data_IF_136315233244
#
_entry.id   IF_136315233244
#
_cell.length_a   1.000
_cell.length_b   1.000
_cell.length_c   1.000
_cell.angle_alpha   90.00
_cell.angle_beta   90.00
_cell.angle_gamma   90.00
#
_symmetry.space_group_name_H-M   'P 1'
#
loop_
_entity.id
_entity.type
_entity.pdbx_description
1 polymer ?
#
# COMPACT_ATOMS: atom_id res chain seq x y z
N UNK A 1 -15.42 -0.57 8.53
CA UNK A 1 -14.00 -0.56 8.10
C UNK A 1 -13.11 0.15 9.08
N UNK A 2 -11.66 -0.47 9.25
CA UNK A 2 -10.56 0.15 10.07
C UNK A 2 -9.85 1.21 8.64
N UNK A 3 -9.53 2.51 9.13
CA UNK A 3 -8.97 3.45 8.35
C UNK A 3 -7.87 3.88 9.09
N UNK A 4 -7.19 5.08 8.32
CA UNK A 4 -5.90 5.60 9.57
C UNK A 4 -5.84 6.84 9.28
N UNK A 5 -5.68 7.90 10.30
CA UNK A 5 -5.25 8.97 10.02
C UNK A 5 -3.60 8.76 10.37
N UNK A 6 -3.04 9.74 9.51
CA UNK A 6 -1.14 10.01 9.82
C UNK A 6 -0.60 10.96 9.96
N UNK A 7 -0.30 11.13 10.72
CA UNK A 7 0.94 12.30 11.15
C UNK A 7 2.02 11.76 11.36
N UNK A 8 3.12 12.73 10.80
CA UNK A 8 4.70 12.28 10.49
C UNK A 8 5.31 13.16 11.27
N UNK A 9 5.91 12.69 12.15
CA UNK A 9 7.83 13.51 12.61
C UNK A 9 8.42 12.74 12.11
N UNK A 10 9.05 13.94 11.96
CA UNK A 10 10.25 14.25 11.39
C UNK A 10 11.46 14.42 12.57
N UNK A 11 12.65 13.89 12.10
CA UNK A 11 13.71 14.37 13.24
C UNK A 11 13.86 15.66 13.84
N UNK A 12 13.29 16.50 13.47
CA UNK A 12 13.57 17.82 13.43
C UNK A 12 12.66 18.56 14.24
N UNK A 13 11.04 17.72 14.38
CA UNK A 13 10.08 17.69 15.29
C UNK A 13 10.22 18.12 16.78
N UNK A 14 9.58 18.85 17.63
CA UNK A 14 10.28 19.11 19.14
C UNK A 14 9.69 17.65 19.46
N UNK A 15 8.66 17.15 19.17
CA UNK A 15 8.12 15.52 19.80
C UNK A 15 9.35 14.02 19.29
N UNK A 16 10.03 14.45 18.79
CA UNK A 16 11.03 13.23 18.18
C UNK A 16 11.94 12.68 19.26
N UNK A 17 12.59 13.54 19.86
CA UNK A 17 13.59 12.94 20.73
C UNK A 17 12.69 11.69 21.98
N UNK A 18 11.25 12.35 22.26
CA UNK A 18 10.72 11.76 23.43
C UNK A 18 10.07 10.28 22.68
N UNK A 19 9.68 10.68 21.80
CA UNK A 19 8.82 9.42 20.90
C UNK A 19 10.62 8.60 20.58
N UNK A 20 11.62 8.74 19.94
CA UNK A 20 12.80 7.96 19.89
C UNK A 20 13.18 7.02 21.10
N UNK A 21 13.08 7.76 22.13
CA UNK A 21 13.13 7.28 23.42
C UNK A 21 11.89 6.18 23.75
N UNK A 22 11.05 6.67 23.68
CA UNK A 22 9.75 5.37 23.99
C UNK A 22 9.59 3.97 22.74
N UNK A 23 10.36 4.51 21.84
CA UNK A 23 10.44 3.34 20.55
C UNK A 23 11.55 2.28 21.00
N UNK A 24 12.45 2.82 21.60
CA UNK A 24 13.74 2.05 22.30
C UNK A 24 13.51 1.44 23.62
N UNK A 25 12.90 1.81 23.91
CA UNK A 25 12.31 1.41 25.35
C UNK A 25 11.52 -0.25 25.06
N UNK A 26 10.39 0.39 24.07
CA UNK A 26 9.72 -0.82 23.64
C UNK A 26 10.28 -1.94 22.86
N UNK A 27 11.79 -1.19 21.86
CA UNK A 27 12.38 -2.45 21.90
C UNK A 27 12.85 -3.22 22.69
N UNK A 28 13.07 -2.70 24.00
CA UNK A 28 14.29 -3.60 24.87
C UNK A 28 13.09 -4.60 25.53
N UNK A 29 11.94 -4.23 25.87
CA UNK A 29 10.47 -5.23 26.05
C UNK A 29 10.49 -6.08 25.27
N UNK A 30 10.67 -5.95 23.51
CA UNK A 30 10.26 -6.68 22.56
C UNK A 30 11.54 -7.83 22.60
N UNK A 31 12.80 -7.11 23.01
CA UNK A 31 14.06 -8.24 22.58
C UNK A 31 13.69 -9.09 24.11
N UNK A 32 13.38 -8.84 25.17
CA UNK A 32 12.93 -9.78 26.44
C UNK A 32 11.85 -10.58 25.87
N UNK A 33 11.20 -9.99 25.53
CA UNK A 33 9.45 -11.12 25.37
C UNK A 33 10.41 -11.98 24.01
N UNK A 34 10.88 -11.79 22.96
CA UNK A 34 12.03 -12.71 21.79
C UNK A 34 12.41 -13.49 22.62
N UNK A 35 13.71 -13.00 23.66
CA UNK A 35 14.71 -14.20 24.26
C UNK A 35 13.62 -15.53 24.63
N UNK A 36 12.73 -15.19 25.76
CA UNK A 36 11.58 -15.75 26.29
C UNK A 36 11.36 -16.97 25.33
N UNK A 37 11.04 -16.50 24.62
CA UNK A 37 10.29 -17.04 22.98
C UNK A 37 11.17 -18.09 22.51
N UNK A 38 12.17 -17.39 22.26
CA UNK A 38 13.63 -18.11 22.12
C UNK A 38 13.95 -19.29 22.61
N UNK A 39 14.39 -19.03 24.05
CA UNK A 39 14.63 -20.18 24.65
C UNK A 39 13.51 -21.39 24.98
N UNK A 40 12.00 -21.34 24.80
CA UNK A 40 11.69 -22.45 24.59
C UNK A 40 11.41 -22.83 23.62
N UNK A 41 11.42 -22.34 22.11
CA UNK A 41 11.94 -22.99 20.61
C UNK A 41 12.94 -23.84 20.93
N UNK A 42 13.73 -23.76 21.54
CA UNK A 42 15.09 -24.47 21.61
C UNK A 42 15.16 -25.46 22.73
N UNK A 43 14.28 -25.56 23.86
CA UNK A 43 13.52 -26.41 24.97
C UNK A 43 12.73 -27.34 23.99
N UNK A 44 11.89 -27.29 22.96
CA UNK A 44 11.00 -27.78 21.91
C UNK A 44 9.71 -27.44 22.48
N UNK A 45 9.51 -26.52 23.20
CA UNK A 45 8.44 -25.95 24.25
C UNK A 45 7.27 -25.34 23.08
N UNK A 46 6.23 -25.17 23.76
CA UNK A 46 5.44 -24.21 23.42
C UNK A 46 5.37 -22.67 23.40
N UNK A 47 5.20 -22.40 22.50
CA UNK A 47 5.51 -20.48 22.23
C UNK A 47 4.30 -19.88 23.32
N UNK A 48 5.34 -19.07 24.36
CA UNK A 48 4.62 -18.27 25.36
C UNK A 48 3.61 -17.29 25.15
N UNK A 49 2.62 -17.49 25.47
CA UNK A 49 1.17 -16.83 25.23
C UNK A 49 1.76 -15.25 26.06
N UNK A 50 0.63 -14.08 26.07
CA UNK A 50 1.10 -12.48 26.10
C UNK A 50 0.22 -13.21 27.85
N UNK A 51 -0.03 -13.54 27.79
CA UNK A 51 -0.48 -13.81 29.59
C UNK A 51 0.84 -14.08 30.43
N UNK A 52 1.55 -15.49 29.51
CA UNK A 52 2.80 -15.76 30.53
C UNK A 52 4.33 -15.28 30.56
N UNK A 53 4.19 -13.93 28.92
CA UNK A 53 5.11 -13.48 28.99
C UNK A 53 4.79 -12.08 29.95
N UNK A 54 3.80 -12.02 30.35
CA UNK A 54 3.43 -11.01 31.26
C UNK A 54 3.78 -11.24 32.67
N UNK A 55 3.41 -11.99 33.11
CA UNK A 55 4.02 -12.90 34.69
C UNK A 55 5.42 -13.07 34.94
N UNK A 56 6.42 -13.03 33.34
CA UNK A 56 7.42 -13.34 33.54
C UNK A 56 8.28 -12.21 33.75
N UNK A 57 7.76 -11.25 33.04
CA UNK A 57 8.10 -9.96 32.77
C UNK A 57 7.99 -8.76 33.41
N UNK A 58 6.43 -8.78 34.28
CA UNK A 58 5.80 -7.77 34.66
C UNK A 58 6.88 -6.94 35.91
N UNK A 59 7.80 -8.08 36.49
CA UNK A 59 8.53 -6.79 37.29
C UNK A 59 9.65 -6.23 36.81
N UNK A 60 10.31 -6.81 35.48
CA UNK A 60 11.27 -6.22 35.22
C UNK A 60 11.34 -4.91 34.61
N UNK A 61 12.47 -4.61 34.97
CA UNK A 61 12.37 -2.67 34.39
C UNK A 61 12.36 -2.78 33.15
N UNK A 62 12.65 -3.28 31.94
CA UNK A 62 11.91 -2.92 30.55
C UNK A 62 10.48 -2.47 30.62
N UNK A 63 10.00 -3.68 31.87
CA UNK A 63 8.52 -3.89 31.07
C UNK A 63 7.56 -2.56 31.79
N UNK A 64 8.41 -2.32 33.30
CA UNK A 64 7.90 -0.59 34.16
C UNK A 64 8.31 0.34 33.51
N UNK A 65 9.63 0.35 32.68
CA UNK A 65 9.84 1.43 31.96
C UNK A 65 8.62 2.28 30.70
N UNK A 66 7.45 1.68 30.27
CA UNK A 66 6.75 1.78 29.97
C UNK A 66 4.74 1.74 30.68
N UNK A 67 3.84 2.82 30.24
CA UNK A 67 2.89 2.03 30.60
C UNK A 67 2.58 1.05 30.57
N UNK A 68 2.05 0.13 31.74
CA UNK A 68 1.60 -1.26 31.59
C UNK A 68 0.73 -1.47 30.63
N UNK A 69 -0.33 -1.02 30.03
CA UNK A 69 -1.02 -0.98 29.10
C UNK A 69 -0.10 -1.07 27.45
N UNK A 70 0.62 -0.28 27.44
CA UNK A 70 1.55 -0.19 26.21
C UNK A 70 2.63 -0.85 26.20
N UNK A 71 2.88 -1.90 27.18
CA UNK A 71 3.66 -3.00 27.95
C UNK A 71 3.20 -4.05 27.51
N UNK A 72 2.10 -4.08 28.08
CA UNK A 72 1.39 -5.76 27.39
C UNK A 72 1.08 -5.86 25.88
N UNK A 73 0.68 -4.32 25.06
CA UNK A 73 0.60 -4.48 23.83
C UNK A 73 2.15 -5.06 23.14
N UNK A 74 3.08 -4.68 23.77
CA UNK A 74 4.49 -5.29 23.32
C UNK A 74 4.73 -6.79 23.00
N UNK A 75 4.05 -7.14 24.18
CA UNK A 75 4.02 -8.60 24.32
C UNK A 75 3.52 -9.08 23.54
N UNK A 76 1.83 -8.79 23.48
CA UNK A 76 0.60 -9.26 22.48
C UNK A 76 1.80 -9.02 21.02
N UNK A 77 2.15 -8.23 20.56
CA UNK A 77 3.26 -7.88 19.12
C UNK A 77 3.92 -9.38 19.07
N UNK A 78 4.62 -9.55 20.27
CA UNK A 78 5.49 -10.66 20.33
C UNK A 78 4.84 -12.05 20.05
N UNK A 79 3.79 -12.27 20.82
CA UNK A 79 3.10 -13.26 20.80
C UNK A 79 2.51 -13.51 19.41
N UNK A 80 1.95 -12.50 18.69
CA UNK A 80 1.67 -12.13 17.60
C UNK A 80 2.39 -12.73 16.09
N UNK A 81 3.50 -12.19 16.45
CA UNK A 81 4.61 -12.48 15.53
C UNK A 81 5.09 -13.67 15.83
N UNK A 82 5.56 -14.67 16.83
CA UNK A 82 5.37 -16.24 16.93
C UNK A 82 4.43 -16.75 16.87
N UNK A 83 2.87 -16.70 16.77
CA UNK A 83 2.04 -17.57 15.97
C UNK A 83 2.16 -17.32 14.53
N UNK A 84 2.34 -16.00 13.79
CA UNK A 84 2.85 -15.87 12.65
C UNK A 84 3.61 -16.54 12.08
N UNK A 85 4.51 -16.93 12.76
CA UNK A 85 6.02 -17.45 12.31
C UNK A 85 5.38 -19.00 12.35
N UNK A 86 5.05 -19.65 13.44
CA UNK A 86 4.07 -21.06 12.95
C UNK A 86 3.47 -21.71 11.94
N UNK A 87 2.26 -20.50 11.80
CA UNK A 87 1.52 -21.12 10.58
C UNK A 87 2.63 -20.60 9.42
N UNK A 88 3.29 -20.01 9.55
CA UNK A 88 3.89 -19.92 7.86
C UNK A 88 4.86 -21.15 8.00
N UNK A 89 5.77 -21.87 8.71
CA UNK A 89 6.27 -22.29 8.86
C UNK A 89 5.78 -23.98 8.98
N UNK A 90 4.40 -24.04 9.19
CA UNK A 90 3.14 -25.11 8.67
C UNK A 90 2.66 -25.13 7.51
N UNK A 91 2.41 -24.02 7.02
CA UNK A 91 2.33 -23.66 5.53
C UNK A 91 2.58 -24.42 4.55
N UNK A 92 4.30 -23.71 4.87
CA UNK A 92 5.82 -24.25 4.04
C UNK A 92 5.86 -25.57 3.97
N UNK A 93 6.27 -26.25 5.50
CA UNK A 93 6.04 -27.40 5.14
C UNK A 93 4.70 -28.77 4.00
N UNK A 94 3.72 -28.05 4.08
CA UNK A 94 2.45 -28.39 3.64
C UNK A 94 2.90 -28.27 2.07
N UNK A 95 3.34 -26.60 1.50
CA UNK A 95 3.41 -26.05 0.19
C UNK A 95 4.73 -25.47 0.31
N UNK A 96 6.05 -25.68 -0.02
CA UNK A 96 7.27 -24.91 -0.06
C UNK A 96 7.19 -23.80 -0.82
N UNK A 97 6.56 -24.42 -2.54
CA UNK A 97 6.57 -23.32 -3.53
C UNK A 97 5.89 -22.23 -3.27
N UNK A 98 5.05 -22.13 -2.30
CA UNK A 98 4.35 -20.67 -2.28
C UNK A 98 5.14 -20.02 -1.48
N UNK A 99 6.62 -20.14 -0.85
CA UNK A 99 7.40 -19.19 -0.89
C UNK A 99 8.42 -19.23 -1.52
N UNK A 100 9.24 -18.24 -1.10
CA UNK A 100 10.50 -17.82 -1.64
C UNK A 100 11.63 -18.13 -1.17
N UNK A 101 10.93 -18.74 0.19
CA UNK A 101 12.38 -19.42 0.69
C UNK A 101 11.59 -19.55 2.66
N UNK A 102 12.35 -20.38 2.97
CA UNK A 102 12.11 -21.04 4.60
C UNK A 102 11.58 -19.90 5.71
N UNK A 103 10.35 -19.71 6.09
CA UNK A 103 10.09 -19.17 7.22
C UNK A 103 11.34 -18.72 8.49
N UNK A 104 11.79 -17.58 8.84
CA UNK A 104 12.83 -17.63 9.49
C UNK A 104 12.01 -17.63 10.83
N UNK A 105 12.54 -18.06 11.94
CA UNK A 105 12.12 -17.71 13.48
C UNK A 105 12.85 -16.01 13.91
N UNK A 106 11.67 -15.51 14.69
CA UNK A 106 11.48 -14.32 14.91
C UNK A 106 13.03 -13.75 15.69
N UNK A 107 13.66 -12.45 15.08
CA UNK A 107 14.80 -12.57 15.26
C UNK A 107 14.81 -11.02 16.28
N UNK A 108 15.76 -10.95 17.47
CA UNK A 108 16.07 -9.37 18.14
C UNK A 108 16.03 -8.73 17.16
N UNK A 109 15.71 -6.92 17.83
CA UNK A 109 16.17 -5.86 17.17
C UNK A 109 17.24 -5.23 17.38
N UNK A 110 18.06 -4.64 16.88
CA UNK A 110 19.29 -4.15 16.56
C UNK A 110 19.43 -3.76 18.30
N UNK A 111 20.60 -3.67 18.79
CA UNK A 111 20.76 -3.53 20.03
C UNK A 111 20.53 -1.87 20.41
N UNK A 112 21.22 -1.06 19.48
CA UNK A 112 21.59 0.11 19.78
C UNK A 112 20.15 1.41 18.92
N UNK A 113 20.28 0.50 17.84
CA UNK A 113 19.65 1.66 16.33
C UNK A 113 18.48 0.79 16.44
N UNK A 114 17.96 -0.27 17.00
CA UNK A 114 16.47 -0.98 17.23
C UNK A 114 15.60 -0.09 17.35
N UNK A 115 14.36 0.18 17.00
CA UNK A 115 12.99 1.00 17.58
C UNK A 115 11.91 -0.12 17.24
N UNK A 116 11.05 0.03 18.13
CA UNK A 116 9.81 -1.09 18.14
C UNK A 116 8.44 0.15 18.10
N UNK A 117 7.57 -0.59 17.58
CA UNK A 117 6.44 -0.34 17.23
C UNK A 117 5.39 0.00 18.95
N UNK A 118 5.24 0.94 19.06
CA UNK A 118 4.64 1.68 20.20
C UNK A 118 3.27 1.73 19.62
N UNK A 119 1.80 1.06 20.78
CA UNK A 119 0.83 0.78 20.40
C UNK A 119 -0.41 1.22 21.56
N UNK A 120 -1.35 2.49 21.58
CA UNK A 120 -1.87 2.84 22.71
C UNK A 120 -2.99 2.88 22.16
N UNK A 121 -4.01 1.90 22.72
CA UNK A 121 -5.77 1.34 22.67
C UNK A 121 -6.34 2.75 23.48
N UNK A 122 -7.42 2.28 23.09
CA UNK A 122 -8.48 3.54 23.28
C UNK A 122 -8.54 3.75 24.58
N UNK A 123 -8.16 3.12 25.58
CA UNK A 123 -7.58 3.00 27.42
C UNK A 123 -6.39 3.61 27.64
N UNK A 124 -5.80 3.94 26.42
CA UNK A 124 -4.22 4.48 27.17
C UNK A 124 -3.81 5.93 26.15
N UNK A 125 -5.26 6.25 26.31
CA UNK A 125 -4.86 7.62 25.18
C UNK A 125 -6.34 8.34 26.64
N UNK A 126 -6.07 10.08 26.55
CA UNK A 126 -7.11 11.07 27.42
C UNK A 126 -8.47 10.58 26.27
N UNK A 127 -10.05 10.31 26.94
CA UNK A 127 -10.66 11.04 26.95
C UNK A 127 -11.34 12.72 26.56
N UNK A 128 -10.68 13.27 27.65
CA UNK A 128 -10.69 14.79 27.97
C UNK A 128 -10.29 15.32 26.71
N UNK A 129 -9.00 15.19 26.58
CA UNK A 129 -8.15 15.63 25.21
C UNK A 129 -8.78 14.87 24.13
N UNK A 130 -9.38 14.11 24.10
CA UNK A 130 -10.36 13.82 22.53
C UNK A 130 -11.19 14.66 22.19
N UNK A 131 -11.81 14.69 23.11
CA UNK A 131 -13.06 15.38 22.99
C UNK A 131 -13.17 17.01 22.90
N UNK A 132 -11.46 17.24 22.77
CA UNK A 132 -10.86 18.80 22.57
C UNK A 132 -10.34 18.67 21.44
N UNK A 133 -10.01 17.25 20.78
CA UNK A 133 -9.76 17.38 18.99
C UNK A 133 -8.77 17.45 19.28
N UNK A 134 -7.94 16.55 20.48
CA UNK A 134 -6.56 16.18 20.79
C UNK A 134 -6.37 14.95 21.16
N UNK A 135 -5.66 13.85 20.27
CA UNK A 135 -4.97 12.68 20.70
C UNK A 135 -3.76 12.86 22.03
N UNK A 136 -3.76 12.72 23.40
CA UNK A 136 -2.92 12.32 24.76
C UNK A 136 -2.53 11.19 24.78
N UNK A 137 -1.41 11.35 24.58
CA UNK A 137 -1.00 9.80 25.16
C UNK A 137 -0.70 9.36 26.78
N UNK A 138 -0.75 8.30 27.13
CA UNK A 138 -0.87 8.13 28.58
C UNK A 138 1.00 7.84 28.54
N UNK A 139 1.21 8.37 30.49
CA UNK A 139 2.55 8.41 30.40
C UNK A 139 3.47 9.60 29.81
N UNK A 140 2.88 10.32 28.79
CA UNK A 140 3.98 11.36 28.13
C UNK A 140 2.76 13.01 28.30
N UNK A 141 3.72 13.61 28.01
CA UNK A 141 3.24 15.14 27.38
C UNK A 141 2.71 14.83 26.02
N UNK A 142 2.94 14.00 25.12
CA UNK A 142 2.81 14.03 23.70
C UNK A 142 1.21 14.13 23.15
N UNK A 143 1.06 15.32 22.88
CA UNK A 143 -0.12 15.35 22.26
C UNK A 143 -0.46 16.11 20.53
N UNK A 144 -1.79 15.58 20.18
CA UNK A 144 -2.05 15.72 18.23
C UNK A 144 -3.26 15.80 17.91
N UNK A 145 -3.29 16.80 16.70
CA UNK A 145 -4.51 17.23 16.55
C UNK A 145 -5.10 16.09 15.94
N UNK A 146 -6.34 15.66 16.12
CA UNK A 146 -7.51 15.49 15.29
C UNK A 146 -8.42 15.95 14.71
N UNK A 147 -9.57 15.35 13.99
CA UNK A 147 -10.79 15.71 14.36
C UNK A 147 -11.49 14.42 13.83
N UNK A 148 -10.86 13.49 14.25
CA UNK A 148 -11.91 12.11 15.05
C UNK A 148 -12.37 12.29 16.45
N UNK A 149 -13.51 11.67 16.69
CA UNK A 149 -14.31 11.51 17.74
C UNK A 149 -14.29 10.11 18.38
N UNK A 150 -13.58 9.21 17.86
CA UNK A 150 -13.85 7.80 18.03
C UNK A 150 -12.14 7.09 17.49
N UNK A 151 -11.89 6.47 18.42
CA UNK A 151 -10.11 5.71 18.22
C UNK A 151 -10.43 4.87 18.78
N UNK A 152 -9.59 3.77 17.46
CA UNK A 152 -9.70 1.96 18.07
C UNK A 152 -8.38 2.27 19.02
N UNK A 153 -7.37 2.52 18.19
CA UNK A 153 -5.65 2.87 18.54
C UNK A 153 -4.87 3.87 17.97
N UNK A 154 -4.27 4.24 18.28
CA UNK A 154 -2.86 5.36 18.20
C UNK A 154 -1.57 3.77 18.11
N UNK A 155 -1.05 4.07 17.30
CA UNK A 155 -0.01 3.53 16.73
C UNK A 155 1.36 4.41 16.45
N UNK A 156 2.58 4.09 17.04
CA UNK A 156 3.98 4.78 16.82
C UNK A 156 4.63 3.86 16.25
N UNK A 157 4.62 4.40 14.47
CA UNK A 157 5.45 3.03 13.68
C UNK A 157 6.68 3.70 13.17
N UNK A 158 7.98 3.36 14.18
CA UNK A 158 9.16 3.88 13.24
C UNK A 158 9.91 3.77 11.76
N UNK A 159 9.87 4.65 11.02
CA UNK A 159 10.38 4.93 10.00
C UNK A 159 11.78 5.46 9.66
N UNK A 160 12.09 5.86 8.30
CA UNK A 160 13.61 5.91 7.90
C UNK A 160 13.88 7.47 7.94
N UNK A 161 14.84 7.49 9.40
CA UNK A 161 14.63 9.13 9.76
C UNK A 161 13.19 9.57 10.38
N UNK A 162 12.63 9.37 10.56
CA UNK A 162 10.91 10.01 10.90
C UNK A 162 10.18 8.10 12.11
N UNK A 163 8.96 9.41 12.39
CA UNK A 163 8.15 8.28 13.14
C UNK A 163 6.62 8.65 12.50
N UNK A 164 6.03 7.63 12.11
CA UNK A 164 4.34 7.86 11.61
C UNK A 164 3.67 7.50 12.53
N UNK A 165 2.84 8.49 13.41
CA UNK A 165 1.73 8.18 14.25
C UNK A 165 0.51 7.72 13.07
N UNK A 166 0.30 6.92 13.41
CA UNK A 166 -1.34 6.13 12.75
C UNK A 166 -2.29 6.05 13.88
N UNK A 167 -3.18 6.72 13.87
CA UNK A 167 -4.31 6.99 14.37
C UNK A 167 -5.67 6.24 13.78
N UNK A 168 -5.81 5.03 14.59
CA UNK A 168 -7.33 4.19 13.64
C UNK A 168 -7.99 3.99 13.84
N UNK A 169 -9.17 4.20 12.92
CA UNK A 169 -10.98 4.71 13.62
C UNK A 169 -11.64 3.65 12.75
N UNK A 170 -12.56 3.51 13.11
CA UNK A 170 -13.79 2.79 12.04
C UNK A 170 -14.76 3.66 11.50
N UNK A 171 -14.82 3.47 10.27
CA UNK A 171 -15.66 4.29 9.54
C UNK A 171 -16.85 2.89 8.82
N UNK A 172 -18.07 3.11 8.48
CA UNK A 172 -18.62 2.63 8.29
C UNK A 172 -18.12 2.65 6.28
N UNK A 173 -18.58 0.91 5.94
CA UNK A 173 -18.43 1.20 4.42
C UNK A 173 -19.94 1.42 3.80
N UNK A 174 -20.03 1.59 2.70
CA UNK A 174 -21.56 1.91 2.49
C UNK A 174 -21.69 0.59 1.35
N UNK A 175 -22.92 0.10 1.59
CA UNK A 175 -23.12 -1.61 0.91
C UNK A 175 -22.84 -1.15 -0.54
N UNK A 176 -22.69 -1.95 -0.97
CA UNK A 176 -22.72 -2.39 -2.74
C UNK A 176 -24.02 -1.92 -3.31
N UNK A 177 -24.09 -0.90 -4.68
CA UNK A 177 -25.38 -0.39 -5.04
C UNK A 177 -25.21 -1.33 -5.93
N UNK A 178 -26.30 -1.87 -6.52
CA UNK A 178 -27.09 -3.09 -7.44
C UNK A 178 -26.80 -2.07 -8.84
N UNK A 179 -26.26 -2.85 -9.80
CA UNK A 179 -26.33 -2.58 -10.98
C UNK A 179 -25.11 -2.85 -12.29
N UNK A 180 -25.59 -2.57 -13.26
CA UNK A 180 -24.75 -2.91 -14.31
C UNK A 180 -23.46 -2.11 -15.24
N UNK A 181 -23.52 -0.72 -14.15
CA UNK A 181 -22.16 0.13 -14.64
C UNK A 181 -20.99 -0.32 -13.76
N UNK A 182 -20.31 -0.37 -14.98
CA UNK A 182 -18.73 -1.24 -15.05
C UNK A 182 -17.40 -0.30 -15.28
N UNK A 183 -16.55 0.08 -14.16
CA UNK A 183 -15.26 0.31 -14.66
C UNK A 183 -13.85 -0.64 -14.48
N UNK A 184 -12.87 -0.68 -15.32
CA UNK A 184 -11.94 -1.08 -15.69
C UNK A 184 -10.76 -0.69 -15.64
N UNK A 185 -9.90 -0.86 -14.86
CA UNK A 185 -8.74 -0.24 -14.44
C UNK A 185 -7.09 -1.69 -15.23
N UNK A 186 -6.45 -1.10 -16.13
CA UNK A 186 -5.19 -1.70 -16.55
C UNK A 186 -4.07 -0.64 -15.72
N UNK A 187 -3.16 -1.58 -15.13
CA UNK A 187 -2.09 -0.88 -14.34
C UNK A 187 -0.77 -0.67 -14.90
N UNK A 188 -0.23 0.83 -15.09
CA UNK A 188 1.39 0.95 -16.01
C UNK A 188 1.93 1.70 -15.27
N UNK A 189 3.53 2.02 -16.25
CA UNK A 189 4.18 2.94 -16.00
C UNK A 189 4.02 4.14 -16.48
N UNK A 190 4.18 4.63 -17.73
CA UNK A 190 3.91 5.80 -18.16
C UNK A 190 2.16 6.45 -18.05
N UNK A 191 1.29 5.67 -18.36
CA UNK A 191 0.06 5.77 -17.74
C UNK A 191 -0.05 5.14 -16.31
N UNK A 192 0.18 5.68 -15.07
CA UNK A 192 -0.21 4.81 -13.71
C UNK A 192 -1.28 3.65 -14.24
N UNK A 193 -2.79 4.51 -14.33
CA UNK A 193 -3.84 3.61 -14.63
C UNK A 193 -4.48 3.69 -15.85
N UNK A 194 -5.04 3.30 -17.11
CA UNK A 194 -5.73 3.45 -17.92
C UNK A 194 -7.14 2.88 -16.81
N UNK A 195 -8.11 4.12 -17.29
CA UNK A 195 -9.36 3.92 -16.89
C UNK A 195 -10.66 3.87 -18.20
N UNK A 196 -11.15 2.58 -17.97
CA UNK A 196 -11.94 2.59 -18.94
C UNK A 196 -13.29 2.17 -18.17
N UNK A 197 -14.47 2.43 -18.98
CA UNK A 197 -15.91 1.98 -18.72
C UNK A 197 -16.99 1.12 -19.57
N UNK A 198 -17.85 0.31 -19.49
CA UNK A 198 -18.66 0.17 -20.32
C UNK A 198 -19.85 0.46 -20.52
N UNK A 199 -20.32 1.89 -20.40
CA UNK A 199 -21.12 3.21 -20.29
C UNK A 199 -20.35 4.16 -21.27
N UNK A 200 -20.91 4.33 -22.64
CA UNK A 200 -20.53 5.55 -23.61
C UNK A 200 -20.11 6.70 -23.34
N UNK A 201 -20.83 7.22 -22.09
CA UNK A 201 -20.80 8.72 -21.81
C UNK A 201 -19.38 8.86 -20.51
N UNK A 202 -19.04 7.56 -20.22
CA UNK A 202 -17.66 7.96 -19.65
C UNK A 202 -16.76 8.19 -20.26
N UNK A 203 -15.60 9.03 -20.63
CA UNK A 203 -14.74 9.59 -21.14
C UNK A 203 -14.11 8.48 -20.57
N UNK A 204 -12.81 7.66 -21.77
CA UNK A 204 -11.69 7.27 -20.60
C UNK A 204 -10.75 8.31 -20.55
N UNK A 205 -9.89 7.91 -19.70
CA UNK A 205 -9.29 8.38 -19.07
C UNK A 205 -7.56 7.95 -18.34
N UNK A 206 -6.59 8.83 -19.04
CA UNK A 206 -5.35 7.96 -18.63
C UNK A 206 -4.69 8.77 -17.71
N UNK A 207 -4.48 8.02 -16.42
CA UNK A 207 -3.93 8.53 -15.31
C UNK A 207 -2.29 8.66 -15.37
N UNK A 208 -1.80 10.17 -15.52
CA UNK A 208 -0.30 9.98 -15.73
C UNK A 208 0.57 9.34 -14.90
N UNK A 209 1.81 8.74 -15.32
CA UNK A 209 2.45 7.88 -14.32
C UNK A 209 4.03 8.38 -14.61
N UNK A 210 4.39 9.29 -15.44
CA UNK A 210 5.54 9.96 -15.34
C UNK A 210 6.03 10.89 -14.51
N UNK A 211 4.94 11.53 -13.68
CA UNK A 211 5.95 12.08 -12.65
C UNK A 211 6.31 10.87 -11.92
N UNK A 212 5.56 10.00 -11.50
CA UNK A 212 6.43 8.85 -10.61
C UNK A 212 7.52 8.85 -11.09
N UNK A 213 7.90 8.49 -12.52
CA UNK A 213 9.04 7.69 -12.93
C UNK A 213 10.21 8.98 -12.60
N UNK A 214 9.71 10.19 -12.83
CA UNK A 214 10.75 11.75 -12.76
C UNK A 214 10.80 11.74 -11.03
N UNK A 215 9.94 11.36 -10.45
CA UNK A 215 10.48 11.09 -9.21
C UNK A 215 11.41 10.38 -8.53
N UNK A 216 11.15 8.89 -9.06
CA UNK A 216 11.98 7.57 -8.80
C UNK A 216 13.57 8.04 -9.78
N UNK A 217 13.67 8.75 -11.15
CA UNK A 217 15.04 8.53 -11.28
C UNK A 217 16.04 9.56 -10.87
N UNK A 218 15.35 10.95 -10.46
CA UNK A 218 15.95 11.87 -9.49
C UNK A 218 16.29 10.98 -8.37
N UNK A 219 15.37 10.42 -7.12
CA UNK A 219 16.10 10.04 -6.59
C UNK A 219 17.07 8.90 -6.80
N UNK A 220 17.30 7.61 -7.61
CA UNK A 220 18.28 6.94 -7.90
C UNK A 220 19.45 7.37 -8.04
N UNK A 221 19.12 8.45 -8.93
CA UNK A 221 20.47 9.07 -9.75
C UNK A 221 20.95 9.97 -7.95
N UNK A 222 20.05 10.58 -7.19
CA UNK A 222 20.81 11.19 -5.88
C UNK A 222 21.32 10.36 -5.14
N UNK A 223 20.95 9.07 -4.67
CA UNK A 223 21.18 7.58 -4.14
C UNK A 223 22.22 7.09 -4.63
N UNK A 224 22.36 6.82 -5.66
CA UNK A 224 23.57 6.57 -6.43
C UNK A 224 25.40 7.48 -5.99
N UNK A 225 25.11 8.68 -5.88
CA UNK A 225 25.96 9.74 -5.83
C UNK A 225 26.22 9.58 -3.91
N UNK A 226 25.46 9.51 -3.30
CA UNK A 226 25.15 9.47 -1.75
C UNK A 226 25.71 8.02 -0.98
N UNK A 227 25.62 7.00 -2.31
CA UNK A 227 26.32 5.66 -1.80
C UNK A 227 27.64 5.77 -1.81
N UNK A 228 28.13 6.35 -3.32
CA UNK A 228 29.80 6.36 -3.35
C UNK A 228 30.45 7.14 -2.47
N UNK A 229 29.78 8.03 -1.87
CA UNK A 229 30.49 8.80 -0.76
C UNK A 229 30.63 8.20 0.39
N UNK A 230 30.07 6.94 0.61
CA UNK A 230 29.89 6.38 1.89
C UNK A 230 31.28 5.55 2.44
N UNK A 231 31.80 5.28 3.57
CA UNK A 231 32.66 4.17 3.40
C UNK A 231 32.18 3.04 3.24
N UNK A 232 33.48 1.99 3.25
CA UNK A 232 32.70 0.64 2.09
C UNK A 232 32.15 -0.37 3.54
N UNK A 233 32.18 0.41 4.67
CA UNK A 233 31.24 -0.85 5.36
C UNK A 233 29.68 -0.40 5.86
N UNK A 234 29.73 1.12 5.93
CA UNK A 234 28.37 1.52 5.75
C UNK A 234 27.19 1.43 4.79
N UNK A 235 26.51 1.23 4.74
CA UNK A 235 25.29 0.58 3.81
C UNK A 235 24.08 2.30 3.71
N UNK A 236 24.24 3.05 4.60
CA UNK A 236 23.10 4.14 4.61
C UNK A 236 23.61 5.71 6.01
N UNK A 237 23.31 6.83 5.64
CA UNK A 237 23.46 7.62 6.51
C UNK A 237 22.03 8.48 6.91
N UNK A 238 22.27 9.22 7.43
CA UNK A 238 21.09 10.09 7.57
C UNK A 238 20.19 11.15 6.46
N UNK A 239 21.83 11.41 5.67
CA UNK A 239 20.77 11.73 3.93
C UNK A 239 20.30 11.14 3.24
N UNK A 240 20.53 10.04 2.94
CA UNK A 240 20.23 9.00 2.74
C UNK A 240 19.04 8.62 3.24
N UNK A 241 18.62 8.50 4.26
CA UNK A 241 17.11 7.93 5.49
C UNK A 241 16.26 9.21 4.91
N UNK A 242 16.47 10.23 4.72
CA UNK A 242 15.82 11.72 4.45
C UNK A 242 15.60 11.96 3.18
N UNK A 243 16.54 11.60 2.54
CA UNK A 243 16.21 10.95 1.22
C UNK A 243 14.82 10.26 0.08
N UNK A 244 14.88 9.02 0.69
CA UNK A 244 14.29 7.86 0.47
C UNK A 244 12.73 7.84 1.23
N UNK A 245 12.50 8.84 2.84
CA UNK A 245 11.48 9.42 3.52
C UNK A 245 11.00 10.20 2.71
N UNK A 246 11.69 11.61 1.73
CA UNK A 246 11.12 12.18 0.89
C UNK A 246 10.31 11.71 -0.45
N UNK A 247 11.10 10.34 -1.09
CA UNK A 247 10.61 9.62 -2.40
C UNK A 247 9.36 9.50 -1.55
N UNK A 248 9.26 8.27 -0.31
CA UNK A 248 7.85 7.64 -0.01
C UNK A 248 7.01 8.82 0.03
N UNK A 249 7.35 9.74 0.55
CA UNK A 249 6.03 11.22 1.08
C UNK A 249 5.41 11.62 -0.57
N UNK A 250 6.25 11.78 -1.23
CA UNK A 250 5.92 11.90 -2.68
C UNK A 250 4.98 10.90 -3.51
N UNK A 251 5.40 9.91 -3.52
CA UNK A 251 4.98 8.51 -3.98
C UNK A 251 3.53 7.97 -3.04
N UNK A 252 3.46 8.20 -2.10
CA UNK A 252 2.15 7.88 -0.86
C UNK A 252 1.43 8.80 -1.84
N UNK A 253 1.84 10.29 -1.52
CA UNK A 253 0.70 11.68 -1.79
C UNK A 253 0.19 11.69 -3.19
N UNK A 254 1.32 11.31 -4.50
CA UNK A 254 0.84 10.84 -5.59
C UNK A 254 -0.68 9.90 -5.88
N UNK A 255 0.04 8.38 -5.47
CA UNK A 255 -1.17 7.42 -5.43
C UNK A 255 -2.33 7.65 -4.82
N UNK A 256 -2.32 8.46 -3.11
CA UNK A 256 -3.85 8.88 -2.75
C UNK A 256 -4.08 9.96 -3.50
N UNK A 257 -3.47 10.35 -4.27
CA UNK A 257 -4.17 11.37 -5.15
C UNK A 257 -4.75 11.03 -6.35
N UNK A 258 -4.07 10.28 -7.18
CA UNK A 258 -4.64 9.37 -8.11
C UNK A 258 -5.64 8.41 -7.54
N UNK A 259 -5.84 7.74 -6.74
CA UNK A 259 -7.00 7.11 -6.42
C UNK A 259 -8.12 7.48 -6.24
N UNK A 260 -7.81 8.72 -5.03
CA UNK A 260 -9.06 9.41 -4.79
C UNK A 260 -9.74 10.28 -6.12
N UNK A 261 -9.04 10.42 -7.02
CA UNK A 261 -9.54 11.13 -8.55
C UNK A 261 -10.28 10.39 -9.33
N UNK A 262 -9.63 8.98 -9.33
CA UNK A 262 -10.27 7.94 -10.06
C UNK A 262 -11.90 7.51 -9.01
N UNK A 263 -11.73 7.39 -7.96
CA UNK A 263 -13.05 6.61 -7.42
C UNK A 263 -14.03 7.97 -7.44
N UNK A 264 -13.53 9.62 -7.52
CA UNK A 264 -14.41 10.56 -7.46
C UNK A 264 -15.30 10.59 -8.46
N UNK A 265 -14.40 10.08 -9.99
CA UNK A 265 -14.85 10.17 -11.04
C UNK A 265 -15.92 8.82 -11.17
N UNK A 266 -15.30 7.82 -11.26
CA UNK A 266 -16.07 6.20 -10.77
C UNK A 266 -17.82 6.85 -10.25
N UNK A 267 -17.82 7.69 -8.99
CA UNK A 267 -19.10 7.76 -8.32
C UNK A 267 -19.27 8.83 -8.88
N UNK A 268 -19.05 9.74 -9.55
CA UNK A 268 -19.90 11.01 -10.36
C UNK A 268 -20.28 9.94 -11.88
N UNK A 269 -19.99 9.05 -11.84
CA UNK A 269 -20.26 7.89 -13.53
C UNK A 269 -21.79 6.82 -12.62
N UNK A 270 -21.78 7.31 -11.50
CA UNK A 270 -22.69 5.89 -10.54
C UNK A 270 -22.02 4.55 -11.04
N UNK A 271 -21.11 4.02 -11.03
CA UNK A 271 -20.57 2.84 -11.27
C UNK A 271 -20.59 2.03 -10.43
N UNK A 272 -20.81 0.98 -10.23
CA UNK A 272 -21.37 -0.06 -9.14
C UNK A 272 -19.79 -1.15 -9.01
N UNK A 273 -19.25 -1.67 -9.85
CA UNK A 273 -17.95 -2.23 -9.94
C UNK A 273 -16.64 -2.25 -10.70
N UNK A 274 -15.60 -2.13 -9.98
CA UNK A 274 -14.32 -1.65 -11.05
C UNK A 274 -13.91 -2.63 -10.33
N UNK A 275 -13.16 -3.37 -11.59
CA UNK A 275 -12.40 -4.43 -12.17
C UNK A 275 -10.99 -3.66 -12.33
N UNK A 276 -9.77 -4.45 -11.54
CA UNK A 276 -8.37 -4.27 -11.63
C UNK A 276 -7.57 -5.09 -12.30
N UNK A 277 -7.29 -5.06 -13.55
CA UNK A 277 -6.16 -5.79 -14.13
C UNK A 277 -4.67 -5.93 -12.85
N UNK A 278 -4.44 -7.41 -12.56
CA UNK A 278 -3.18 -7.66 -11.86
C UNK A 278 -2.57 -8.78 -11.63
N UNK A 279 -1.62 -9.05 -11.93
CA UNK A 279 -1.11 -10.34 -12.25
C UNK A 279 -0.20 -10.74 -10.80
N UNK A 280 0.05 -11.53 -9.92
CA UNK A 280 0.18 -12.06 -8.73
C UNK A 280 1.98 -11.82 -9.20
N UNK A 281 2.67 -11.58 -8.27
CA UNK A 281 3.53 -11.44 -8.56
C UNK A 281 4.58 -10.98 -9.54
N UNK A 282 3.69 -10.28 -10.23
CA UNK A 282 4.32 -9.70 -11.77
C UNK A 282 5.61 -8.68 -11.88
N UNK A 283 6.10 -8.73 -10.73
CA UNK A 283 7.31 -8.16 -10.29
C UNK A 283 8.54 -8.84 -10.33
N UNK A 284 8.00 -9.93 -9.88
CA UNK A 284 9.56 -11.06 -9.37
C UNK A 284 10.65 -11.11 -10.11
N UNK A 285 9.95 -11.28 -11.53
CA UNK A 285 10.37 -12.05 -13.03
C UNK A 285 10.52 -11.62 -13.63
N UNK A 286 10.50 -10.33 -13.66
CA UNK A 286 10.35 -8.70 -14.94
C UNK A 286 11.72 -9.16 -15.84
N UNK A 287 11.44 -9.28 -17.35
CA UNK A 287 12.42 -9.74 -18.27
C UNK A 287 11.59 -8.42 -19.77
N UNK A 288 11.74 -6.64 -18.90
CA UNK A 288 11.36 -6.07 -19.87
C UNK A 288 12.71 -4.77 -20.27
N UNK A 289 13.66 -5.11 -20.08
CA UNK A 289 15.33 -4.61 -19.95
C UNK A 289 15.64 -4.04 -18.58
N UNK A 290 16.85 -3.83 -18.04
CA UNK A 290 16.97 -3.71 -17.28
C UNK A 290 16.72 -1.65 -16.55
N UNK A 291 16.25 -1.23 -17.48
CA UNK A 291 15.86 0.02 -17.02
C UNK A 291 14.45 0.26 -16.71
N UNK A 292 14.02 -0.16 -17.78
CA UNK A 292 12.58 -0.51 -17.54
C UNK A 292 11.96 -1.49 -16.28
N UNK A 293 12.29 -2.39 -16.16
CA UNK A 293 12.49 -3.48 -14.98
C UNK A 293 12.53 -2.69 -13.38
N UNK A 294 14.00 -2.29 -13.19
CA UNK A 294 14.26 -0.68 -12.27
C UNK A 294 12.90 0.02 -12.24
N UNK A 295 12.24 0.92 -13.04
CA UNK A 295 11.06 1.07 -13.37
C UNK A 295 9.98 1.04 -12.62
N UNK A 296 9.55 0.03 -13.12
CA UNK A 296 8.52 -1.18 -12.55
C UNK A 296 8.53 -1.68 -11.33
N UNK A 297 9.37 -1.78 -10.72
CA UNK A 297 9.65 -2.46 -9.73
C UNK A 297 9.48 -1.30 -8.65
N UNK A 298 9.88 -0.37 -8.86
CA UNK A 298 9.85 1.33 -8.11
C UNK A 298 8.59 1.56 -8.23
N UNK A 299 7.32 1.50 -8.51
CA UNK A 299 5.95 2.09 -8.50
C UNK A 299 5.35 1.45 -8.03
N UNK A 300 5.05 1.42 -6.80
CA UNK A 300 3.93 0.37 -5.72
C UNK A 300 2.57 0.10 -5.85
N UNK A 301 2.24 -0.70 -7.34
CA UNK A 301 0.94 -0.96 -7.27
C UNK A 301 0.03 -1.86 -6.64
N UNK A 302 1.27 -2.65 -5.96
CA UNK A 302 0.05 -3.27 -4.92
C UNK A 302 -0.71 -2.44 -3.86
N UNK A 303 0.57 -0.95 -3.49
CA UNK A 303 -0.28 0.03 -2.82
C UNK A 303 -1.65 0.71 -3.54
N UNK A 304 -1.54 1.31 -5.11
CA UNK A 304 -2.77 1.63 -5.37
C UNK A 304 -3.55 0.95 -5.16
N UNK A 305 -3.95 -0.46 -5.85
CA UNK A 305 -4.84 -1.46 -5.26
C UNK A 305 -5.55 -0.98 -4.05
N UNK A 306 -4.62 -1.15 -3.26
CA UNK A 306 -5.06 -1.43 -1.83
C UNK A 306 -6.16 -0.10 -1.55
N UNK A 307 -5.23 1.44 -1.92
CA UNK A 307 -6.38 2.35 -2.36
C UNK A 307 -7.46 2.57 -2.39
N UNK A 308 -7.51 2.29 -4.16
CA UNK A 308 -8.35 2.00 -4.55
C UNK A 308 -10.11 0.73 -3.95
N UNK A 309 -9.09 -0.24 -3.31
CA UNK A 309 -9.84 -1.07 -2.96
C UNK A 309 -10.94 -0.13 -1.68
N UNK A 310 -10.15 0.08 -0.78
CA UNK A 310 -10.66 0.76 0.17
C UNK A 310 -11.70 2.13 0.02
N UNK A 311 -11.24 3.05 -0.99
CA UNK A 311 -11.85 3.84 -1.26
C UNK A 311 -13.12 3.61 -1.95
N UNK A 312 -12.87 2.76 -2.93
CA UNK A 312 -14.22 2.45 -3.69
C UNK A 312 -15.15 1.46 -2.24
N UNK A 313 -14.81 0.92 -1.92
CA UNK A 313 -15.67 0.04 -0.68
C UNK A 313 -16.28 1.26 0.40
N UNK A 314 -15.64 2.50 1.20
CA UNK A 314 -16.23 3.75 1.46
C UNK A 314 -16.98 4.55 0.69
N UNK A 315 -17.44 4.31 -0.38
CA UNK A 315 -18.19 4.99 -1.53
C UNK A 315 -19.35 3.79 -1.95
N UNK A 316 -19.70 2.57 -1.30
CA UNK A 316 -19.73 1.44 -2.22
C UNK A 316 -19.76 0.89 -3.54
N UNK A 317 -18.84 0.71 -3.64
CA UNK A 317 -18.36 0.66 -5.39
C UNK A 317 -17.18 -0.65 -4.87
N UNK A 318 -17.99 -1.97 -5.49
CA UNK A 318 -17.39 -3.50 -5.30
C UNK A 318 -16.41 -3.11 -6.21
N UNK A 319 -15.15 -3.62 -5.95
CA UNK A 319 -13.63 -4.29 -6.51
C UNK A 319 -13.56 -5.44 -6.25
N UNK A 320 -12.88 -6.07 -8.16
CA UNK A 320 -12.53 -7.28 -8.69
C UNK A 320 -10.89 -7.20 -8.91
N UNK A 321 -10.28 -8.04 -8.78
CA UNK A 321 -8.87 -7.91 -9.51
C UNK A 321 -9.14 -9.07 -10.25
N UNK A 322 -8.61 -8.96 -11.24
CA UNK A 322 -8.52 -10.09 -12.51
C UNK A 322 -7.08 -10.08 -13.38
N UNK A 323 -6.47 -11.50 -13.66
CA UNK A 323 -5.24 -11.65 -14.35
C UNK A 323 -5.17 -11.03 -16.30
N UNK A 324 -3.99 -10.34 -16.35
CA UNK A 324 -4.33 -9.11 -17.63
C UNK A 324 -3.83 -10.72 -18.33
N UNK A 325 -3.38 -11.88 -18.32
CA UNK A 325 -3.17 -12.34 -19.72
C UNK A 325 -3.77 -12.39 -20.70
N UNK A 326 -3.35 -11.95 -22.04
CA UNK A 326 -3.67 -11.53 -23.03
C UNK A 326 -4.26 -10.30 -23.50
N UNK A 327 -4.53 -9.55 -22.12
CA UNK A 327 -5.69 -8.60 -22.57
C UNK A 327 -4.70 -7.71 -23.29
N UNK A 328 -3.77 -7.47 -23.27
CA UNK A 328 -2.75 -6.31 -24.63
C UNK A 328 -2.71 -6.70 -25.77
N UNK A 329 -2.59 -7.94 -25.85
CA UNK A 329 -2.36 -8.45 -27.36
C UNK A 329 -3.93 -8.37 -28.49
N UNK A 330 -4.71 -9.07 -27.59
CA UNK A 330 -5.84 -9.44 -28.34
C UNK A 330 -6.40 -8.05 -28.78
N UNK A 331 -7.60 -7.87 -29.53
CA UNK A 331 -8.04 -6.79 -30.40
C UNK A 331 -9.74 -6.77 -29.31
N UNK A 332 -9.37 -5.51 -28.85
CA UNK A 332 -11.28 -4.78 -28.08
C UNK A 332 -11.92 -4.83 -29.42
N UNK A 333 -11.74 -3.86 -30.34
CA UNK A 333 -12.63 -3.49 -31.58
C UNK A 333 -13.14 -4.51 -32.04
N UNK A 334 -11.75 -5.82 -32.08
CA UNK A 334 -12.67 -6.84 -33.37
C UNK A 334 -13.06 -7.78 -32.25
N UNK A 335 -13.53 -7.68 -31.29
CA UNK A 335 -14.58 -8.93 -30.53
C UNK A 335 -13.35 -9.89 -30.09
N UNK A 336 -11.96 -10.02 -29.99
CA UNK A 336 -11.45 -11.15 -30.96
C UNK A 336 -10.93 -11.58 -29.03
N UNK A 337 -11.08 -13.14 -28.92
CA UNK A 337 -11.24 -14.04 -28.10
C UNK A 337 -9.68 -13.47 -27.48
N UNK A 338 -10.37 -13.62 -25.97
CA UNK A 338 -9.10 -13.00 -25.26
C UNK A 338 -8.13 -14.41 -24.35
N UNK A 339 -7.53 -14.93 -25.31
CA UNK A 339 -6.66 -16.35 -25.14
C UNK A 339 -5.55 -16.35 -26.12
N UNK A 340 -4.66 -17.14 -25.62
CA UNK A 340 -3.44 -17.45 -26.51
C UNK A 340 -4.10 -17.27 -27.86
N UNK A 341 -3.50 -16.49 -29.12
CA UNK A 341 -4.25 -17.21 -30.45
C UNK A 341 -2.91 -17.43 -31.27
N UNK A 342 -3.13 -18.44 -32.06
CA UNK A 342 -2.23 -18.29 -33.27
C UNK A 342 -1.18 -17.39 -34.34
N UNK A 343 -2.30 -16.73 -34.72
CA UNK A 343 -2.30 -15.51 -35.22
C UNK A 343 -3.81 -14.47 -34.70
N UNK A 344 -2.42 -12.99 -34.33
CA UNK A 344 -3.61 -12.21 -33.41
C UNK A 344 -4.34 -11.12 -34.82
N UNK A 345 -5.56 -10.91 -34.28
CA UNK A 345 -6.63 -9.78 -35.42
C UNK A 345 -5.74 -8.58 -35.54
N UNK A 346 -5.92 -7.83 -34.34
CA UNK A 346 -5.38 -6.56 -34.01
C UNK A 346 -3.48 -7.18 -33.63
N UNK A 347 -3.03 -5.61 -33.71
CA UNK A 347 -1.42 -5.53 -33.42
C UNK A 347 -0.99 -4.23 -33.07
N UNK A 348 -0.14 -4.44 -31.40
CA UNK A 348 0.79 -3.26 -30.92
C UNK A 348 1.65 -2.78 -32.14
N UNK A 349 1.44 -1.61 -32.42
CA UNK A 349 2.02 -0.69 -33.14
C UNK A 349 3.33 -0.19 -32.91
N UNK A 350 3.28 0.51 -31.58
CA UNK A 350 4.01 1.23 -30.89
C UNK A 350 3.65 1.67 -29.71
N UNK A 351 4.46 1.90 -28.71
CA UNK A 351 4.11 2.28 -26.96
C UNK A 351 3.02 3.05 -27.06
N UNK A 352 1.98 2.73 -26.77
CA UNK A 352 0.32 3.78 -26.65
C UNK A 352 -0.92 3.16 -27.40
N UNK A 353 -0.17 2.47 -28.95
CA UNK A 353 -0.88 2.55 -30.08
C UNK A 353 -0.92 1.22 -30.47
N UNK A 354 -2.20 1.02 -30.87
CA UNK A 354 -2.83 -0.50 -31.30
C UNK A 354 -3.38 0.04 -32.38
N UNK A 355 -3.88 -1.12 -33.32
CA UNK A 355 -4.28 -1.31 -34.74
C UNK A 355 -4.82 -2.40 -34.38
N UNK A 356 -6.32 -2.31 -34.82
CA UNK A 356 -7.39 -3.27 -35.06
C UNK A 356 -7.51 -3.92 -36.42
N UNK A 357 -7.27 -5.06 -36.70
CA UNK A 357 -7.96 -5.65 -38.26
C UNK A 357 -8.22 -4.36 -39.23
N UNK A 358 -9.92 -4.05 -38.40
CA UNK A 358 -10.51 -2.98 -39.47
C UNK A 358 -9.25 -2.24 -39.99
N UNK A 359 -8.27 -1.70 -39.26
CA UNK A 359 -7.22 -0.55 -40.11
C UNK A 359 -7.59 0.53 -38.40
N UNK A 360 -8.41 0.44 -37.90
CA UNK A 360 -8.68 1.72 -36.55
C UNK A 360 -7.58 1.58 -35.77
N UNK A 361 -6.91 2.68 -35.53
CA UNK A 361 -6.00 3.18 -34.23
C UNK A 361 -6.31 3.37 -33.23
N UNK A 362 -6.08 3.21 -31.81
CA UNK A 362 -6.09 3.03 -30.60
C UNK A 362 -5.62 3.52 -29.74
N UNK A 363 -6.00 3.73 -28.41
CA UNK A 363 -4.80 3.71 -27.10
C UNK A 363 -4.58 1.52 -26.70
N UNK A 364 -3.24 1.72 -26.65
CA UNK A 364 -3.22 0.40 -26.48
C UNK A 364 -3.11 -0.14 -24.96
N UNK A 365 -3.04 1.23 -24.06
CA UNK A 365 -3.56 0.76 -22.57
C UNK A 365 -4.98 0.81 -22.89
N UNK A 366 -6.02 1.47 -23.28
CA UNK A 366 -6.74 1.84 -23.43
C UNK A 366 -8.05 -0.06 -23.83
N UNK A 367 -6.91 -0.32 -24.89
CA UNK A 367 -6.93 -1.38 -25.34
C UNK A 367 -7.11 -2.63 -24.19
N UNK A 368 -5.67 -2.89 -23.64
CA UNK A 368 -6.03 -3.48 -22.22
C UNK A 368 -6.94 -3.55 -21.42
N UNK A 369 -6.95 -1.96 -20.56
CA UNK A 369 -8.40 -1.96 -19.88
C UNK A 369 -9.83 -2.34 -20.12
N UNK A 370 -10.32 -1.98 -21.49
CA UNK A 370 -11.44 -3.00 -21.80
C UNK A 370 -11.19 -4.72 -21.68
N UNK A 371 -10.57 -4.64 -22.59
CA UNK A 371 -10.19 -6.50 -22.44
C UNK A 371 -9.98 -7.34 -21.10
N UNK A 372 -9.72 -6.35 -20.26
CA UNK A 372 -9.73 -6.58 -18.88
C UNK A 372 -11.31 -6.55 -18.23
N UNK A 373 -12.32 -5.92 -18.72
CA UNK A 373 -13.36 -5.59 -18.64
C UNK A 373 -14.32 -6.81 -18.97
N UNK A 374 -14.20 -6.76 -20.85
CA UNK A 374 -14.34 -7.99 -21.28
C UNK A 374 -14.67 -9.48 -20.84
N UNK A 375 -13.22 -9.78 -20.18
CA UNK A 375 -12.99 -10.75 -19.36
C UNK A 375 -13.64 -11.41 -18.27
N UNK A 376 -14.28 -10.34 -17.61
CA UNK A 376 -15.13 -10.50 -16.09
C UNK A 376 -16.21 -10.16 -16.21
N UNK A 377 -16.79 -9.66 -17.14
CA UNK A 377 -18.37 -8.74 -17.14
C UNK A 377 -19.05 -9.55 -18.44
N UNK A 378 -18.02 -9.79 -19.14
CA UNK A 378 -18.64 -10.56 -20.62
C UNK A 378 -18.92 -9.10 -22.03
N UNK A 379 -18.86 -9.58 -22.87
CA UNK A 379 -19.32 -9.15 -24.26
C UNK A 379 -20.93 -8.05 -23.99
N UNK A 380 -21.52 -8.77 -23.46
CA UNK A 380 -22.75 -8.52 -23.27
C UNK A 380 -23.01 -7.03 -22.54
N UNK A 381 -21.58 -6.88 -21.65
CA UNK A 381 -22.08 -5.54 -21.12
C UNK A 381 -21.84 -4.53 -22.14
N UNK A 382 -21.11 -4.53 -23.04
CA UNK A 382 -20.47 -3.74 -23.95
C UNK A 382 -21.81 -3.66 -25.57
N UNK A 383 -23.14 -4.20 -25.76
CA UNK A 383 -24.15 -4.72 -26.90
C UNK A 383 -24.21 -3.15 -26.76
N UNK A 384 -24.76 -2.45 -26.30
CA UNK A 384 -26.12 -1.71 -26.38
C UNK A 384 -25.43 -0.44 -27.16
N UNK A 385 -24.50 -0.45 -27.37
CA UNK A 385 -23.58 0.64 -28.28
C UNK A 385 -22.45 0.13 -29.03
N UNK A 386 -22.10 1.67 -30.33
CA UNK A 386 -21.19 0.70 -30.97
C UNK A 386 -19.83 0.94 -30.11
N UNK A 387 -19.10 0.01 -30.53
CA UNK A 387 -18.07 -0.43 -29.76
C UNK A 387 -16.96 0.26 -29.82
N UNK A 388 -16.75 1.17 -30.46
CA UNK A 388 -15.82 2.43 -31.38
C UNK A 388 -16.18 3.54 -30.41
N UNK A 389 -17.23 3.93 -30.06
CA UNK A 389 -17.24 4.76 -28.56
C UNK A 389 -16.33 4.50 -26.74
N UNK A 390 -16.29 3.08 -27.03
CA UNK A 390 -15.33 3.16 -25.82
C UNK A 390 -14.06 3.53 -26.23
N UNK A 391 -13.48 3.68 -26.95
CA UNK A 391 -11.65 3.53 -27.14
C UNK A 391 -11.58 5.29 -27.84
N UNK A 392 -12.33 6.22 -27.97
CA UNK A 392 -12.35 7.37 -28.47
C UNK A 392 -11.94 8.73 -27.33
N UNK A 393 -11.15 9.22 -27.53
CA UNK A 393 -10.83 10.49 -27.07
C UNK A 393 -10.52 10.42 -25.82
N UNK A 394 -9.46 9.64 -25.30
CA UNK A 394 -8.64 9.59 -23.95
C UNK A 394 -8.40 10.85 -23.35
N UNK A 395 -9.02 11.08 -22.49
CA UNK A 395 -8.29 12.26 -21.53
C UNK A 395 -7.10 12.08 -20.33
N UNK A 396 -5.89 12.77 -20.86
CA UNK A 396 -4.75 12.30 -19.89
C UNK A 396 -4.72 13.42 -18.70
N UNK A 397 -4.37 12.89 -17.75
CA UNK A 397 -4.64 13.51 -16.79
C UNK A 397 -3.46 13.50 -15.36
N UNK A 398 -3.00 14.34 -14.87
CA UNK A 398 -2.21 14.62 -13.89
C UNK A 398 -2.77 15.13 -12.17
N UNK A 399 -2.85 13.58 -11.68
CA UNK A 399 -3.68 14.11 -10.35
C UNK A 399 -2.78 14.29 -9.28
N UNK A 400 -2.10 15.31 -9.08
CA UNK A 400 -1.39 15.60 -7.74
C UNK A 400 -1.62 17.78 -8.35
N UNK A 401 -1.78 17.72 -7.35
CA UNK A 401 -1.19 19.49 -7.20
C UNK A 401 0.14 20.02 -7.02
N UNK A 402 0.72 20.44 -7.90
CA UNK A 402 2.03 21.23 -8.02
C UNK A 402 2.19 22.23 -6.52
N UNK A 403 3.53 22.07 -5.69
CA UNK A 403 3.78 22.54 -4.49
C UNK A 403 2.56 22.58 -3.36
N UNK A 404 1.85 21.68 -3.59
CA UNK A 404 1.22 21.45 -1.72
C UNK A 404 2.08 21.20 -1.05
N UNK A 405 2.29 21.65 0.28
CA UNK A 405 3.21 20.93 1.44
C UNK A 405 2.12 20.40 1.99
N UNK A 406 2.21 18.87 2.34
CA UNK A 406 1.39 17.80 3.04
C UNK A 406 1.80 18.27 4.36
N UNK A 407 1.34 19.13 5.04
CA UNK A 407 1.88 19.72 6.50
C UNK A 407 1.04 18.33 7.35
N UNK A 408 -0.28 18.03 6.87
CA UNK A 408 -1.13 17.08 7.77
C UNK A 408 -1.50 16.11 6.33
N UNK A 409 -1.07 14.71 6.19
CA UNK A 409 -2.26 14.00 5.06
C UNK A 409 -3.10 13.53 5.80
N UNK A 410 -4.24 14.50 5.80
CA UNK A 410 -5.87 14.10 6.31
C UNK A 410 -6.21 13.27 5.11
N UNK A 411 -6.19 12.09 5.39
CA UNK A 411 -7.10 10.84 4.37
C UNK A 411 -8.65 11.49 4.87
N UNK A 412 -9.22 12.44 3.84
CA UNK A 412 -10.40 12.63 3.35
C UNK A 412 -10.71 11.19 2.46
#
# INVERSE_FOLDING_TARGET
MKLVQKHLIKFNHKNYSVIDKLGFLSKNLYNCAVYLNRQVFFSHQPFLTMTELHHALKMSPDYQALPAKVSQLVLKQVEKTFKSYQKAKEQYKKSPDKFTGEPKLPRYKDKEKGRNVLTYNYQAISKKALKQGLIKLSGTNLEFKTNLKEVLEVRIIPKLGAYCLEIVYEQPSSSSQEGERYAFIDLGLNNLAAVTSNIPEFQPTLVCGKALKSCNQKYNKTLAKLKSELPSLQKTSKRIQGLTLKRNCQVDYYLHTASKYIIDKLLAHQINLLVIGHNQGWKQNINIGDRNNQSFVNIPHSRLIEQLTYKANLVGIEVKTTNESYTSKCSFLDLESIQKQKSYLGKRIKRGLFRSSSGYFYGADINGSLNIGRKVVGEAAFSGNPIERFVVNPVRVKAYKANSRCNICVQN
#
